data_IF_167465795004
#
_entry.id   IF_167465795004
#
_cell.length_a   1.000
_cell.length_b   1.000
_cell.length_c   1.000
_cell.angle_alpha   90.00
_cell.angle_beta   90.00
_cell.angle_gamma   90.00
#
_symmetry.space_group_name_H-M   'P 1'
#
loop_
_entity.id
_entity.type
_entity.pdbx_description
1 polymer ?
#
# COMPACT_ATOMS: atom_id res chain seq x y z
N UNK A 1 -34.31 -16.80 21.60
CA UNK A 1 -33.30 -17.89 20.97
C UNK A 1 -33.66 -17.61 19.43
N UNK A 2 -34.96 -17.74 19.15
CA UNK A 2 -35.26 -17.73 17.71
C UNK A 2 -35.13 -15.97 16.76
N UNK A 3 -34.86 -15.45 17.67
CA UNK A 3 -33.85 -14.17 16.94
C UNK A 3 -32.87 -13.85 16.75
N UNK A 4 -32.06 -14.56 17.57
CA UNK A 4 -30.26 -14.48 17.32
C UNK A 4 -30.45 -15.30 16.20
N UNK A 5 -30.89 -16.70 16.20
CA UNK A 5 -30.59 -17.93 14.68
C UNK A 5 -31.25 -16.58 13.58
N UNK A 6 -32.27 -15.82 13.56
CA UNK A 6 -32.86 -15.12 12.50
C UNK A 6 -31.53 -14.17 12.42
N UNK A 7 -31.14 -13.47 13.18
CA UNK A 7 -30.16 -12.04 12.74
C UNK A 7 -28.80 -13.41 12.71
N UNK A 8 -28.46 -14.50 13.70
CA UNK A 8 -27.25 -14.92 12.35
C UNK A 8 -27.26 -15.40 11.32
N UNK A 9 -28.27 -15.72 11.19
CA UNK A 9 -28.72 -16.14 9.45
C UNK A 9 -29.06 -15.52 8.37
N UNK A 10 -29.45 -13.96 9.22
CA UNK A 10 -28.76 -12.50 8.46
C UNK A 10 -27.64 -11.89 7.69
N UNK A 11 -26.90 -11.80 8.96
CA UNK A 11 -25.56 -11.92 8.68
C UNK A 11 -24.78 -13.02 7.94
N UNK A 12 -24.95 -14.40 8.26
CA UNK A 12 -24.23 -14.99 7.09
C UNK A 12 -24.78 -15.28 5.75
N UNK A 13 -26.23 -14.89 5.31
CA UNK A 13 -26.16 -14.12 4.16
C UNK A 13 -25.90 -13.18 3.89
N UNK A 14 -25.73 -12.19 4.10
CA UNK A 14 -24.97 -10.77 4.04
C UNK A 14 -23.43 -10.55 2.45
N UNK A 15 -23.44 -9.58 2.48
CA UNK A 15 -21.95 -9.51 1.40
C UNK A 15 -20.99 -8.94 2.33
N UNK A 16 -19.90 -9.30 2.45
CA UNK A 16 -18.89 -9.07 2.92
C UNK A 16 -17.65 -8.31 1.95
N UNK A 17 -17.43 -7.39 1.93
CA UNK A 17 -16.47 -6.76 0.79
C UNK A 17 -15.28 -6.42 1.68
N UNK A 18 -14.09 -6.96 1.05
CA UNK A 18 -12.93 -6.14 1.87
C UNK A 18 -12.21 -5.77 0.82
N UNK A 19 -11.96 -4.56 1.34
CA UNK A 19 -10.65 -4.04 0.38
C UNK A 19 -9.67 -4.04 0.49
N UNK A 20 -8.33 -4.63 -0.73
CA UNK A 20 -7.39 -4.86 -0.55
C UNK A 20 -6.36 -3.99 -0.17
N UNK A 21 -5.27 -3.94 -0.30
CA UNK A 21 -4.26 -3.46 0.54
C UNK A 21 -4.22 -1.56 -0.22
N UNK A 22 -5.28 -1.10 -0.78
CA UNK A 22 -5.30 -0.01 -1.00
C UNK A 22 -4.44 0.41 -2.64
N UNK A 23 -3.54 -0.69 -2.68
CA UNK A 23 -3.16 -0.92 -4.15
C UNK A 23 -3.79 -0.33 -5.61
N UNK A 24 -3.95 0.90 -6.09
CA UNK A 24 -4.41 0.69 -7.61
C UNK A 24 -4.81 -0.29 -8.45
N UNK A 25 -5.63 -0.38 -8.90
CA UNK A 25 -6.70 -1.49 -9.83
C UNK A 25 -7.03 -2.64 -8.90
N UNK A 26 -5.88 -3.09 -7.63
CA UNK A 26 -6.54 -3.71 -7.05
C UNK A 26 -8.13 -4.20 -6.13
N UNK A 27 -8.65 -5.40 -7.27
CA UNK A 27 -9.99 -5.32 -6.92
C UNK A 27 -10.44 -5.47 -5.58
N UNK A 28 -11.77 -4.93 -4.92
CA UNK A 28 -12.71 -5.54 -3.48
C UNK A 28 -12.43 -7.18 -3.21
N UNK A 29 -12.19 -7.75 -2.87
CA UNK A 29 -12.70 -9.30 -2.61
C UNK A 29 -14.18 -9.07 -2.02
N UNK A 30 -14.94 -9.83 -3.05
CA UNK A 30 -16.37 -9.99 -2.39
C UNK A 30 -16.97 -11.24 -2.30
N UNK A 31 -17.02 -11.67 -1.39
CA UNK A 31 -17.51 -12.80 -0.64
C UNK A 31 -19.25 -12.75 -0.22
N UNK A 32 -19.62 -14.14 -0.69
CA UNK A 32 -20.93 -14.11 -0.79
C UNK A 32 -21.16 -15.09 0.52
N UNK A 33 -22.01 -15.81 1.24
CA UNK A 33 -22.09 -16.76 2.25
C UNK A 33 -21.13 -17.13 2.90
N UNK A 34 -20.01 -16.54 2.92
CA UNK A 34 -18.72 -16.72 3.51
C UNK A 34 -17.62 -17.78 2.69
N UNK A 35 -16.84 -17.75 3.55
CA UNK A 35 -15.74 -19.33 2.48
C UNK A 35 -16.21 -20.38 2.55
N UNK A 36 -16.40 -21.48 1.32
CA UNK A 36 -17.49 -22.67 1.26
C UNK A 36 -16.03 -23.68 1.16
N UNK A 37 -14.55 -23.16 0.60
CA UNK A 37 -13.56 -23.87 0.54
C UNK A 37 -12.35 -23.28 1.34
N UNK A 38 -11.38 -24.43 1.45
CA UNK A 38 -10.48 -23.76 1.81
C UNK A 38 -9.22 -23.91 0.62
N UNK A 39 -9.34 -24.50 -0.15
CA UNK A 39 -8.50 -24.76 -1.25
C UNK A 39 -9.37 -24.75 -2.75
N UNK A 40 -10.10 -24.38 -2.79
CA UNK A 40 -11.09 -23.75 -4.50
C UNK A 40 -11.36 -22.28 -3.89
N UNK A 41 -11.52 -21.35 -5.09
CA UNK A 41 -11.58 -20.07 -4.87
C UNK A 41 -13.00 -19.54 -4.47
N UNK A 42 -13.63 -18.65 -3.62
CA UNK A 42 -14.60 -18.35 -3.08
C UNK A 42 -14.77 -17.07 -4.05
N UNK A 43 -14.62 -16.90 -5.04
CA UNK A 43 -15.34 -15.23 -5.60
C UNK A 43 -16.32 -15.89 -6.16
N UNK A 44 -17.07 -14.89 -6.23
CA UNK A 44 -18.61 -15.09 -7.20
C UNK A 44 -18.32 -15.11 -8.49
N UNK A 45 -19.50 -16.17 -9.01
CA UNK A 45 -19.73 -15.59 -10.66
C UNK A 45 -20.10 -14.17 -10.66
N UNK A 46 -19.24 -13.53 -12.02
CA UNK A 46 -19.40 -12.08 -12.48
C UNK A 46 -20.43 -12.42 -13.48
N UNK A 47 -21.34 -12.13 -14.07
CA UNK A 47 -22.63 -12.31 -15.03
C UNK A 47 -22.50 -10.88 -16.04
N UNK A 48 -22.08 -10.47 -16.69
CA UNK A 48 -22.29 -9.38 -17.55
C UNK A 48 -23.16 -9.57 -18.63
N UNK A 49 -24.35 -8.49 -18.40
CA UNK A 49 -25.55 -8.27 -19.64
C UNK A 49 -26.04 -9.92 -19.76
N UNK A 50 -26.13 -11.04 -19.02
CA UNK A 50 -26.16 -12.26 -19.39
C UNK A 50 -25.29 -13.55 -19.28
N UNK A 51 -24.01 -12.63 -19.68
CA UNK A 51 -22.63 -13.21 -20.25
C UNK A 51 -21.84 -13.87 -18.67
N UNK A 52 -21.42 -14.86 -18.80
CA UNK A 52 -20.82 -15.69 -17.89
C UNK A 52 -19.39 -14.60 -18.07
N UNK A 53 -18.32 -14.03 -17.02
CA UNK A 53 -17.31 -13.02 -17.18
C UNK A 53 -16.04 -13.49 -16.36
N UNK A 54 -15.47 -14.38 -16.57
CA UNK A 54 -14.32 -14.99 -16.02
C UNK A 54 -12.80 -13.70 -16.24
N UNK A 55 -12.93 -12.33 -16.80
CA UNK A 55 -12.02 -11.60 -16.81
C UNK A 55 -12.27 -10.74 -15.32
N UNK A 56 -10.92 -9.99 -15.07
CA UNK A 56 -10.96 -9.30 -13.93
C UNK A 56 -12.04 -7.82 -13.92
N UNK A 57 -12.58 -8.16 -12.61
CA UNK A 57 -13.81 -6.99 -12.90
C UNK A 57 -13.39 -5.47 -12.91
N UNK A 58 -12.21 -5.28 -12.51
CA UNK A 58 -11.59 -4.04 -12.87
C UNK A 58 -11.09 -3.87 -14.15
N UNK A 59 -10.99 -4.40 -15.16
CA UNK A 59 -11.82 -4.34 -16.70
C UNK A 59 -13.19 -3.64 -17.15
N UNK A 60 -13.96 -3.79 -16.24
CA UNK A 60 -15.09 -3.37 -16.41
C UNK A 60 -15.31 -1.89 -15.99
N UNK A 61 -15.15 -0.66 -16.62
CA UNK A 61 -15.26 0.63 -16.12
C UNK A 61 -16.29 1.25 -15.98
N UNK A 62 -15.91 1.48 -14.40
CA UNK A 62 -17.39 1.82 -13.43
C UNK A 62 -18.69 2.63 -13.71
N UNK A 63 -18.07 2.95 -14.82
CA UNK A 63 -18.93 4.14 -15.84
C UNK A 63 -20.18 3.86 -16.62
N UNK A 64 -19.46 2.59 -16.91
CA UNK A 64 -20.89 2.00 -18.19
C UNK A 64 -21.79 0.89 -17.44
N UNK A 65 -21.21 0.85 -15.97
CA UNK A 65 -22.47 -0.21 -15.05
C UNK A 65 -24.26 0.84 -15.08
N UNK A 66 -24.70 0.22 -14.97
CA UNK A 66 -26.12 0.74 -15.16
C UNK A 66 -26.53 -0.09 -12.92
N UNK A 67 -26.45 -1.24 -13.35
CA UNK A 67 -26.97 -1.74 -11.60
C UNK A 67 -25.88 -2.98 -11.62
N UNK A 68 -25.49 -3.45 -10.60
CA UNK A 68 -25.06 -4.77 -9.54
C UNK A 68 -26.35 -5.57 -9.28
N UNK A 69 -26.38 -6.16 -9.69
CA UNK A 69 -27.59 -7.56 -8.49
C UNK A 69 -26.43 -8.63 -7.76
N UNK A 70 -26.66 -9.06 -6.63
CA UNK A 70 -26.24 -9.88 -5.89
C UNK A 70 -27.82 -11.33 -5.77
N UNK A 71 -27.52 -12.21 -6.42
CA UNK A 71 -28.06 -13.33 -6.49
C UNK A 71 -27.72 -14.02 -5.11
N UNK A 72 -28.79 -13.93 -4.27
CA UNK A 72 -28.51 -14.96 -2.95
C UNK A 72 -28.89 -15.78 -3.08
N UNK A 73 -29.75 -16.10 -3.55
CA UNK A 73 -31.13 -17.58 -3.30
C UNK A 73 -30.25 -18.92 -4.46
N UNK A 74 -30.19 -19.82 -3.88
CA UNK A 74 -30.27 -21.16 -4.06
C UNK A 74 -30.90 -21.53 -5.87
N UNK A 75 -31.84 -21.19 -5.64
CA UNK A 75 -32.74 -21.51 -7.04
C UNK A 75 -32.46 -20.13 -8.19
N UNK A 76 -31.43 -19.09 -8.01
CA UNK A 76 -31.50 -18.13 -8.86
C UNK A 76 -30.38 -18.83 -9.17
N UNK A 77 -29.39 -19.15 -8.13
CA UNK A 77 -27.93 -19.82 -8.82
C UNK A 77 -27.56 -20.82 -9.57
N UNK A 78 -28.97 -21.43 -9.39
CA UNK A 78 -29.00 -23.45 -10.28
C UNK A 78 -28.83 -22.59 -11.56
N UNK A 79 -29.66 -21.37 -11.93
CA UNK A 79 -29.33 -20.86 -13.73
C UNK A 79 -27.77 -21.20 -14.15
N UNK A 80 -26.58 -21.05 -12.88
CA UNK A 80 -25.13 -21.50 -13.70
C UNK A 80 -24.80 -22.45 -13.34
N UNK A 81 -25.10 -23.48 -12.98
CA UNK A 81 -24.78 -24.23 -12.04
C UNK A 81 -23.87 -24.38 -11.36
N UNK A 82 -22.81 -25.05 -11.31
CA UNK A 82 -21.91 -25.40 -9.94
C UNK A 82 -20.68 -23.84 -10.09
N UNK A 83 -20.29 -23.52 -11.34
CA UNK A 83 -20.01 -22.05 -11.04
C UNK A 83 -20.96 -20.63 -10.11
N UNK A 84 -21.81 -20.68 -9.98
CA UNK A 84 -22.46 -20.70 -9.25
C UNK A 84 -23.12 -20.54 -7.62
N UNK A 85 -21.54 -21.58 -6.86
CA UNK A 85 -22.52 -22.04 -5.68
C UNK A 85 -21.74 -21.14 -4.72
N UNK A 86 -20.87 -20.05 -5.07
CA UNK A 86 -20.11 -19.26 -4.34
C UNK A 86 -21.04 -17.81 -4.34
N UNK A 87 -21.98 -18.01 -4.93
CA UNK A 87 -22.93 -16.74 -5.39
C UNK A 87 -22.60 -15.97 -6.67
N UNK A 88 -23.58 -15.33 -7.00
CA UNK A 88 -24.16 -14.59 -8.54
C UNK A 88 -23.86 -13.35 -8.67
N UNK A 89 -22.88 -12.89 -9.04
CA UNK A 89 -23.23 -10.77 -9.32
C UNK A 89 -23.53 -10.63 -10.93
N UNK A 90 -25.15 -10.21 -10.73
CA UNK A 90 -25.40 -9.87 -12.09
C UNK A 90 -24.72 -8.45 -12.59
N UNK A 91 -23.90 -8.00 -13.21
CA UNK A 91 -23.77 -6.56 -14.14
C UNK A 91 -24.10 -6.44 -15.11
N UNK A 92 -25.44 -5.41 -15.17
CA UNK A 92 -26.22 -4.74 -16.12
C UNK A 92 -24.99 -3.27 -16.63
N UNK A 93 -24.89 -3.34 -18.11
CA UNK A 93 -24.30 -2.04 -18.15
C UNK A 93 -25.07 -1.28 -18.98
N UNK A 94 -25.03 0.24 -19.11
CA UNK A 94 -25.80 1.30 -19.53
C UNK A 94 -26.29 0.67 -20.68
N UNK A 95 -27.70 1.40 -21.11
CA UNK A 95 -27.76 1.24 -22.84
C UNK A 95 -28.74 2.56 -23.17
N UNK A 96 -28.67 3.08 -24.20
CA UNK A 96 -29.48 4.43 -24.59
C UNK A 96 -30.63 4.48 -23.93
N UNK A 97 -30.75 6.24 -23.55
CA UNK A 97 -31.94 6.30 -22.91
C UNK A 97 -32.76 6.73 -23.82
N UNK A 98 -34.17 7.06 -24.00
CA UNK A 98 -35.26 7.06 -24.62
C UNK A 98 -35.01 8.50 -24.45
N UNK A 99 -34.95 9.48 -25.72
CA UNK A 99 -35.14 11.09 -26.73
C UNK A 99 -33.94 10.79 -27.22
N UNK A 100 -33.51 12.26 -27.29
CA UNK A 100 -32.17 12.94 -27.76
C UNK A 100 -30.62 12.55 -27.52
N UNK A 101 -29.76 12.36 -28.60
CA UNK A 101 -28.84 11.67 -28.20
C UNK A 101 -28.29 12.54 -26.97
N UNK A 102 -27.32 11.89 -26.38
CA UNK A 102 -27.27 13.00 -25.25
C UNK A 102 -25.27 12.91 -25.02
N UNK A 103 -24.60 13.84 -24.94
CA UNK A 103 -23.25 13.38 -24.86
C UNK A 103 -23.39 13.64 -23.23
N UNK A 104 -22.25 13.06 -22.65
CA UNK A 104 -21.92 13.24 -21.16
C UNK A 104 -20.58 13.28 -21.03
N UNK A 105 -19.36 14.10 -20.39
CA UNK A 105 -18.97 13.97 -20.18
C UNK A 105 -18.04 13.98 -18.90
N UNK A 106 -17.36 13.33 -18.48
CA UNK A 106 -17.07 12.91 -16.65
C UNK A 106 -15.52 13.28 -16.66
N UNK A 107 -15.06 14.38 -15.62
CA UNK A 107 -13.06 14.25 -15.75
C UNK A 107 -13.30 14.43 -13.86
N UNK A 108 -12.26 13.75 -13.60
CA UNK A 108 -11.81 13.56 -12.06
C UNK A 108 -10.43 13.37 -11.70
N UNK A 109 -10.00 14.09 -11.01
CA UNK A 109 -9.04 14.28 -10.44
C UNK A 109 -8.53 13.99 -8.74
N UNK A 110 -7.39 13.58 -8.55
CA UNK A 110 -6.99 13.07 -7.00
C UNK A 110 -5.83 12.90 -6.72
N UNK A 111 -5.76 12.55 -5.78
CA UNK A 111 -4.27 12.13 -5.16
C UNK A 111 -4.76 11.18 -4.23
N UNK A 112 -4.04 10.06 -4.14
CA UNK A 112 -3.94 8.84 -3.27
C UNK A 112 -3.45 9.20 -1.83
N UNK A 113 -4.03 8.76 -1.00
CA UNK A 113 -3.51 9.13 0.79
C UNK A 113 -3.73 8.36 1.48
N UNK A 114 -2.82 7.78 2.96
CA UNK A 114 -3.16 6.79 3.62
C UNK A 114 -4.31 7.20 4.12
N UNK A 115 -5.14 5.86 4.35
CA UNK A 115 -6.93 6.26 4.71
C UNK A 115 -6.51 5.52 6.15
N UNK A 116 -5.95 4.93 6.77
CA UNK A 116 -5.72 4.24 7.95
C UNK A 116 -4.17 4.77 8.94
N UNK A 117 -5.25 5.52 10.15
CA UNK A 117 -3.46 5.92 10.59
C UNK A 117 -2.30 5.07 11.05
N UNK A 118 -0.98 5.54 11.05
CA UNK A 118 -0.24 4.51 11.58
C UNK A 118 -0.68 4.04 13.02
N UNK A 119 -0.18 3.01 13.55
CA UNK A 119 -0.16 2.22 14.74
C UNK A 119 0.84 3.70 15.46
N UNK A 120 0.88 3.17 16.72
CA UNK A 120 1.08 4.67 17.80
C UNK A 120 2.82 4.38 17.61
N UNK A 121 3.77 4.56 16.96
CA UNK A 121 5.28 4.01 17.48
C UNK A 121 6.28 5.18 17.52
N UNK A 122 6.91 4.79 18.06
CA UNK A 122 8.05 5.43 18.62
C UNK A 122 8.92 6.42 17.14
N UNK A 123 8.69 7.76 16.84
CA UNK A 123 9.25 8.25 15.73
C UNK A 123 10.70 9.17 15.82
N UNK A 124 10.66 9.51 17.22
CA UNK A 124 11.95 10.50 17.66
C UNK A 124 13.27 9.46 18.08
N UNK A 125 13.99 10.17 17.57
CA UNK A 125 14.99 9.65 18.14
C UNK A 125 15.69 9.70 19.06
N UNK A 126 15.74 10.90 20.16
CA UNK A 126 15.72 11.07 21.43
C UNK A 126 14.86 10.08 22.86
N UNK A 127 13.70 10.01 22.08
CA UNK A 127 13.07 8.88 22.93
C UNK A 127 13.46 7.85 22.40
N UNK A 128 14.07 7.44 21.52
CA UNK A 128 14.56 6.02 21.16
C UNK A 128 15.88 5.81 21.62
N UNK A 129 17.02 6.54 22.06
CA UNK A 129 17.93 6.12 22.59
C UNK A 129 17.68 6.15 23.97
N UNK A 130 16.91 7.06 24.92
CA UNK A 130 16.87 7.66 26.49
C UNK A 130 16.02 5.87 26.38
N UNK A 131 15.09 5.35 25.37
CA UNK A 131 14.57 4.14 26.18
C UNK A 131 15.52 2.88 26.25
N UNK A 132 16.16 2.98 25.18
CA UNK A 132 17.37 1.60 24.58
C UNK A 132 18.22 2.04 25.97
N UNK A 133 19.04 3.52 26.14
CA UNK A 133 19.66 3.62 27.58
C UNK A 133 18.99 2.83 28.49
N UNK A 134 17.89 3.28 28.94
CA UNK A 134 17.23 2.39 29.98
C UNK A 134 17.28 1.08 30.03
N UNK A 135 17.16 0.42 28.51
CA UNK A 135 16.94 -0.91 28.71
C UNK A 135 18.15 -1.63 29.00
N UNK A 136 19.58 -1.01 28.67
CA UNK A 136 20.75 -1.42 29.16
C UNK A 136 21.56 -1.25 30.30
N UNK A 137 20.80 0.02 30.62
CA UNK A 137 21.18 0.21 32.58
C UNK A 137 20.69 -0.79 33.33
N UNK A 138 19.01 -1.35 32.97
CA UNK A 138 18.62 -2.17 33.55
C UNK A 138 19.56 -3.63 33.60
N UNK A 139 19.87 -4.13 32.45
CA UNK A 139 20.63 -5.54 32.06
C UNK A 139 21.34 -5.43 32.81
N UNK A 140 22.78 -3.97 32.60
CA UNK A 140 23.97 -3.92 32.92
C UNK A 140 24.36 -3.59 34.49
N UNK A 141 23.17 -2.58 34.91
CA UNK A 141 23.63 -2.08 36.10
C UNK A 141 22.38 -2.18 37.24
N UNK A 142 21.62 -3.37 36.72
CA UNK A 142 20.40 -3.69 37.60
C UNK A 142 19.26 -1.49 37.74
N UNK A 143 19.19 -0.99 36.68
CA UNK A 143 18.42 0.10 36.84
C UNK A 143 19.60 1.42 37.89
N UNK A 144 20.27 1.35 37.98
CA UNK A 144 21.12 2.11 39.26
C UNK A 144 22.40 2.64 38.08
N UNK A 145 22.17 4.17 37.93
CA UNK A 145 23.06 5.09 36.97
C UNK A 145 24.50 5.25 37.92
N UNK A 146 24.54 5.07 38.64
CA UNK A 146 25.66 5.58 39.80
C UNK A 146 25.87 3.96 40.56
N UNK A 147 25.71 2.89 39.81
CA UNK A 147 26.28 1.56 40.43
C UNK A 147 27.61 1.45 39.91
N UNK A 148 28.73 1.24 41.14
CA UNK A 148 30.40 0.67 40.45
C UNK A 148 30.01 -0.28 39.81
N UNK A 149 30.50 -0.84 38.55
CA UNK A 149 30.50 -1.95 38.22
C UNK A 149 32.26 -2.55 38.16
N UNK A 150 32.18 -3.86 38.31
CA UNK A 150 33.19 -4.32 38.21
C UNK A 150 34.97 -3.68 37.06
N UNK A 151 34.30 -3.26 36.58
CA UNK A 151 35.27 -2.34 35.09
C UNK A 151 35.89 -0.75 35.74
N UNK A 152 35.10 -0.48 37.34
CA UNK A 152 35.45 0.73 37.96
C UNK A 152 34.69 1.95 37.23
N UNK A 153 33.81 1.56 36.40
CA UNK A 153 32.98 2.61 36.09
C UNK A 153 31.68 2.33 36.35
N UNK A 154 31.02 3.58 36.56
CA UNK A 154 29.56 3.71 36.96
C UNK A 154 28.28 3.05 35.86
N UNK A 155 27.21 2.86 36.46
CA UNK A 155 26.39 2.16 35.22
C UNK A 155 26.11 3.55 33.88
N UNK A 156 26.17 4.80 34.27
CA UNK A 156 25.61 5.45 33.48
C UNK A 156 27.09 5.70 32.46
N UNK A 157 28.40 5.91 33.08
CA UNK A 157 29.50 5.91 32.02
C UNK A 157 29.80 4.89 30.81
N UNK A 158 29.75 3.75 31.68
CA UNK A 158 29.55 2.37 31.12
C UNK A 158 28.56 2.52 30.06
N UNK A 159 27.27 3.13 30.24
CA UNK A 159 26.24 2.14 29.17
C UNK A 159 26.56 3.48 28.28
N UNK A 160 27.04 4.81 28.21
CA UNK A 160 27.38 6.24 27.69
C UNK A 160 28.43 5.37 26.29
N UNK A 161 29.27 4.40 27.48
CA UNK A 161 30.80 3.66 26.61
C UNK A 161 30.18 2.83 25.30
N UNK A 162 28.88 2.26 25.72
CA UNK A 162 28.59 1.17 24.88
C UNK A 162 27.40 2.01 24.17
N UNK A 163 26.82 2.66 24.09
CA UNK A 163 25.32 3.23 23.71
C UNK A 163 25.59 3.51 21.79
N UNK A 164 26.51 4.36 21.45
CA UNK A 164 26.82 4.15 19.99
C UNK A 164 28.12 2.72 19.62
N UNK A 165 28.08 1.93 19.96
CA UNK A 165 29.11 1.15 19.75
C UNK A 165 28.30 -0.11 18.97
N UNK A 166 29.09 -1.08 18.41
CA UNK A 166 29.01 -2.04 17.81
C UNK A 166 28.03 -2.92 18.83
N UNK A 167 28.08 -3.25 20.03
CA UNK A 167 27.77 -3.45 21.20
C UNK A 167 26.39 -3.14 21.67
N UNK A 168 25.77 -1.75 20.93
CA UNK A 168 24.93 -0.90 20.99
C UNK A 168 24.54 -0.58 19.73
N UNK A 169 23.74 0.65 19.58
CA UNK A 169 22.66 1.11 18.63
C UNK A 169 23.41 1.20 17.23
N UNK A 170 24.95 0.90 17.41
CA UNK A 170 25.73 0.77 15.82
C UNK A 170 25.72 2.51 15.38
N UNK A 171 24.85 3.27 15.22
CA UNK A 171 24.75 4.44 14.66
C UNK A 171 24.89 5.69 15.29
N UNK A 172 26.01 6.55 15.67
CA UNK A 172 25.94 7.70 16.46
C UNK A 172 25.15 8.52 15.81
N UNK A 173 24.34 9.17 16.50
CA UNK A 173 23.24 10.20 15.23
C UNK A 173 23.56 11.48 16.08
N UNK A 174 23.82 10.90 17.35
CA UNK A 174 24.20 12.46 17.87
C UNK A 174 25.61 12.65 18.42
N UNK A 175 25.62 13.84 18.32
CA UNK A 175 26.95 14.63 18.43
C UNK A 175 27.04 15.75 20.03
N UNK A 176 27.86 15.08 21.01
CA UNK A 176 28.14 16.05 22.44
C UNK A 176 28.72 16.31 22.07
N UNK A 177 29.06 17.38 23.24
CA UNK A 177 30.50 18.10 23.72
C UNK A 177 31.37 17.37 24.32
N UNK A 178 32.73 17.35 24.01
CA UNK A 178 33.73 16.35 24.00
C UNK A 178 33.79 16.41 25.89
N UNK A 179 34.20 15.40 26.57
CA UNK A 179 33.81 14.64 27.91
C UNK A 179 32.36 14.72 28.17
N UNK A 180 31.37 14.93 27.64
CA UNK A 180 29.94 14.56 28.48
C UNK A 180 29.62 13.32 27.73
N UNK A 181 28.58 12.81 28.25
CA UNK A 181 27.74 11.59 27.96
C UNK A 181 26.85 12.24 27.10
N UNK A 182 25.88 11.09 26.17
CA UNK A 182 24.78 11.30 25.18
C UNK A 182 23.86 11.25 26.47
N UNK A 183 23.91 10.59 27.59
CA UNK A 183 22.67 10.34 28.54
C UNK A 183 23.12 10.68 29.78
N UNK A 184 22.24 11.81 30.48
CA UNK A 184 22.45 12.07 32.02
C UNK A 184 22.19 10.76 32.57
N UNK A 185 22.76 11.16 34.25
CA UNK A 185 21.74 10.24 35.58
C UNK A 185 20.60 9.77 35.37
N UNK A 186 19.94 11.25 34.84
CA UNK A 186 18.29 11.10 35.18
C UNK A 186 17.65 10.29 33.63
N UNK A 187 18.84 9.64 33.28
CA UNK A 187 17.83 8.65 32.03
C UNK A 187 17.42 10.00 30.79
N UNK A 188 17.56 10.90 30.65
CA UNK A 188 17.46 12.22 29.63
C UNK A 188 18.42 11.93 28.06
N UNK A 189 18.95 12.58 27.20
CA UNK A 189 19.43 12.97 26.17
C UNK A 189 19.93 14.36 26.63
N UNK A 190 21.32 14.17 26.57
CA UNK A 190 22.36 15.36 26.65
C UNK A 190 21.75 16.95 26.06
N UNK A 191 21.31 17.79 26.96
CA UNK A 191 20.30 18.84 26.67
C UNK A 191 21.32 19.91 25.38
N UNK A 192 22.87 19.80 25.52
CA UNK A 192 23.81 20.02 24.56
C UNK A 192 24.27 19.13 23.45
N UNK A 193 23.50 18.29 22.96
CA UNK A 193 23.49 17.24 22.23
C UNK A 193 22.50 17.68 20.96
N UNK A 194 23.36 17.31 19.86
CA UNK A 194 22.78 17.62 18.68
C UNK A 194 22.89 16.90 17.56
N UNK A 195 21.40 16.75 17.09
CA UNK A 195 21.14 15.37 16.34
C UNK A 195 22.23 15.71 15.05
N UNK A 196 22.58 14.83 14.38
CA UNK A 196 23.81 14.51 13.60
C UNK A 196 25.07 14.74 14.02
N UNK A 197 26.11 13.39 13.06
CA UNK A 197 27.43 13.57 13.69
C UNK A 197 28.57 13.06 12.29
N UNK A 198 29.04 14.03 12.25
CA UNK A 198 30.13 13.56 11.39
C UNK A 198 31.14 12.58 11.65
N UNK A 199 31.65 11.35 10.73
CA UNK A 199 32.02 10.69 11.22
C UNK A 199 33.01 9.83 9.86
N UNK A 200 34.41 10.77 10.01
CA UNK A 200 35.51 10.75 8.68
C UNK A 200 34.51 11.38 7.55
N UNK A 201 34.41 10.62 6.47
CA UNK A 201 33.97 11.35 5.30
C UNK A 201 32.09 11.65 4.95
N UNK A 202 31.60 11.44 6.47
CA UNK A 202 30.46 10.88 5.86
C UNK A 202 29.92 11.99 7.10
N UNK A 203 28.60 12.25 7.03
CA UNK A 203 27.72 12.42 8.18
C UNK A 203 26.83 11.90 8.28
N UNK A 204 25.78 11.10 9.48
CA UNK A 204 25.35 10.34 9.88
C UNK A 204 23.87 11.07 10.49
N UNK A 205 22.95 10.92 9.93
CA UNK A 205 21.61 11.59 10.77
C UNK A 205 20.71 10.84 10.12
N UNK A 206 19.97 10.51 10.99
CA UNK A 206 18.24 10.14 11.10
C UNK A 206 17.34 9.95 9.72
N UNK A 207 16.66 9.34 9.04
CA UNK A 207 16.07 9.90 7.71
C UNK A 207 14.82 9.63 8.32
N UNK A 208 13.35 10.43 7.55
CA UNK A 208 12.24 9.95 8.05
C UNK A 208 11.36 8.77 6.54
N UNK A 209 11.45 8.03 7.05
CA UNK A 209 11.48 6.71 6.18
C UNK A 209 10.23 6.64 5.30
N UNK A 210 9.25 6.78 6.31
CA UNK A 210 7.89 7.21 5.95
C UNK A 210 7.87 7.90 4.72
N UNK A 211 8.30 9.31 5.18
CA UNK A 211 8.15 10.89 4.20
C UNK A 211 9.06 10.49 2.91
N UNK A 212 10.05 9.68 2.34
CA UNK A 212 11.11 9.56 1.47
C UNK A 212 10.44 7.75 0.95
N UNK A 213 10.05 7.03 1.56
CA UNK A 213 9.86 5.79 0.85
C UNK A 213 7.99 5.68 0.19
N UNK A 214 7.09 6.74 0.77
CA UNK A 214 5.81 7.18 0.44
C UNK A 214 5.81 8.27 -0.49
N UNK A 215 5.12 7.91 -2.09
CA UNK A 215 4.39 9.25 -3.12
C UNK A 215 3.50 9.45 -2.83
N UNK A 216 3.96 11.01 -1.93
CA UNK A 216 2.89 11.95 -1.85
C UNK A 216 2.17 12.84 -2.75
N UNK A 217 3.26 12.88 -3.78
CA UNK A 217 2.80 13.79 -5.08
C UNK A 217 2.29 13.16 -6.15
N UNK A 218 1.78 11.32 -5.66
CA UNK A 218 1.08 10.43 -6.81
C UNK A 218 -0.55 11.46 -6.94
N UNK A 219 -0.54 10.94 -8.58
CA UNK A 219 -1.61 11.84 -9.46
C UNK A 219 -2.85 11.00 -9.61
N UNK A 220 -3.96 10.06 -9.08
CA UNK A 220 -5.18 9.78 -9.77
C UNK A 220 -5.87 10.87 -11.21
N UNK A 221 -5.99 10.41 -12.45
CA UNK A 221 -6.99 10.96 -13.53
C UNK A 221 -8.07 9.92 -14.18
N UNK A 222 -9.39 10.42 -14.10
CA UNK A 222 -10.30 9.76 -14.88
C UNK A 222 -10.64 10.53 -15.73
N UNK A 223 -10.86 10.25 -16.79
CA UNK A 223 -11.49 10.77 -18.32
C UNK A 223 -12.85 9.78 -18.82
N UNK A 224 -13.75 9.92 -18.85
CA UNK A 224 -14.91 9.41 -19.68
C UNK A 224 -15.92 9.90 -20.50
N UNK A 225 -16.00 9.68 -21.48
CA UNK A 225 -17.23 9.97 -22.01
C UNK A 225 -18.06 9.06 -22.75
N UNK A 226 -19.39 9.53 -22.94
CA UNK A 226 -20.24 8.29 -23.25
C UNK A 226 -21.11 9.57 -24.25
N UNK A 227 -22.23 8.39 -25.35
CA UNK A 227 -22.65 9.38 -25.93
C UNK A 227 -23.91 8.10 -25.55
N UNK A 228 -24.97 8.55 -26.06
CA UNK A 228 -26.51 7.46 -25.52
C UNK A 228 -27.56 7.97 -25.91
N UNK A 229 -28.34 7.53 -26.58
CA UNK A 229 -29.62 8.06 -27.15
C UNK A 229 -30.78 6.96 -28.10
N UNK A 230 -31.41 6.97 -28.50
CA UNK A 230 -33.11 5.72 -28.53
C UNK A 230 -33.68 6.87 -29.29
N UNK A 231 -34.09 6.17 -30.94
CA UNK A 231 -35.10 6.79 -31.72
C UNK A 231 -36.21 5.37 -31.82
N UNK A 232 -37.30 5.39 -32.05
CA UNK A 232 -38.38 4.43 -32.53
C UNK A 232 -37.46 3.49 -32.81
N UNK A 233 -36.56 2.99 -33.72
CA UNK A 233 -35.98 1.81 -34.41
C UNK A 233 -34.52 1.08 -33.63
N UNK A 234 -33.78 2.79 -32.83
CA UNK A 234 -32.40 2.30 -32.92
C UNK A 234 -32.66 2.75 -31.34
N UNK A 235 -31.76 1.73 -30.32
CA UNK A 235 -31.13 2.13 -29.33
C UNK A 235 -30.26 1.81 -29.23
N UNK A 236 -28.96 3.11 -28.71
CA UNK A 236 -26.98 3.10 -28.78
C UNK A 236 -26.61 3.51 -27.43
N UNK A 237 -25.80 3.19 -26.80
CA UNK A 237 -25.15 3.69 -25.82
C UNK A 237 -23.32 3.38 -26.40
N UNK A 238 -22.55 4.41 -26.66
CA UNK A 238 -20.69 4.43 -27.12
C UNK A 238 -20.51 5.37 -25.31
N UNK A 239 -19.26 4.54 -25.24
CA UNK A 239 -18.45 5.16 -24.03
C UNK A 239 -16.90 4.86 -24.69
N UNK A 240 -15.92 5.19 -24.07
CA UNK A 240 -14.65 5.92 -24.05
C UNK A 240 -13.81 6.56 -22.93
N UNK A 241 -13.27 5.59 -22.13
CA UNK A 241 -13.07 5.92 -20.33
C UNK A 241 -11.46 5.20 -20.74
N UNK A 242 -10.49 6.74 -19.77
CA UNK A 242 -9.15 6.43 -19.64
C UNK A 242 -9.33 6.93 -18.06
N UNK A 243 -8.33 5.76 -17.47
CA UNK A 243 -8.07 6.19 -15.73
C UNK A 243 -6.61 5.82 -15.90
N UNK A 244 -6.04 6.51 -15.17
CA UNK A 244 -4.62 6.58 -14.79
C UNK A 244 -4.32 6.72 -13.31
N UNK A 245 -3.78 5.85 -12.50
CA UNK A 245 -4.02 5.82 -10.84
C UNK A 245 -2.78 6.09 -10.38
N UNK A 246 -2.13 6.85 -10.02
CA UNK A 246 -0.75 6.25 -9.23
C UNK A 246 -0.61 5.89 -7.79
N UNK A 247 0.03 5.02 -7.39
CA UNK A 247 -0.02 4.69 -5.56
C UNK A 247 0.52 5.66 -4.77
N UNK A 248 0.84 4.66 -4.19
CA UNK A 248 1.31 5.95 -2.59
C UNK A 248 2.60 5.31 -2.73
N UNK A 249 2.85 3.97 -3.05
CA UNK A 249 4.09 3.10 -2.99
C UNK A 249 4.91 3.42 -4.94
N UNK A 250 6.07 4.32 -4.65
CA UNK A 250 6.42 4.31 -5.82
C UNK A 250 7.39 3.30 -6.94
N UNK A 251 6.77 3.37 -7.93
CA UNK A 251 6.54 2.28 -9.28
C UNK A 251 5.39 1.44 -9.43
N UNK A 252 4.02 1.98 -8.13
CA UNK A 252 3.02 0.73 -8.56
C UNK A 252 2.39 2.13 -9.32
N UNK A 253 1.54 1.03 -10.19
CA UNK A 253 0.33 2.54 -10.92
C UNK A 253 -0.67 1.61 -11.75
N UNK A 254 -1.79 2.04 -11.73
CA UNK A 254 -2.71 1.02 -12.92
C UNK A 254 -3.10 2.12 -13.77
N UNK A 255 -3.19 1.29 -14.90
CA UNK A 255 -4.17 2.38 -16.08
C UNK A 255 -5.05 1.35 -16.50
N UNK A 256 -5.89 2.19 -17.34
CA UNK A 256 -7.25 1.09 -17.95
C UNK A 256 -7.46 2.18 -19.17
N UNK A 257 -7.32 1.51 -20.63
CA UNK A 257 -8.41 2.16 -21.52
C UNK A 257 -9.54 1.77 -22.12
N UNK A 258 -10.78 1.63 -22.24
CA UNK A 258 -11.68 0.85 -22.00
C UNK A 258 -12.85 1.81 -22.96
N UNK A 259 -13.17 1.04 -23.84
CA UNK A 259 -14.96 1.41 -25.26
C UNK A 259 -15.45 0.34 -24.85
N UNK A 260 -16.71 1.19 -25.06
CA UNK A 260 -17.79 -0.02 -25.11
C UNK A 260 -18.61 0.58 -26.16
N UNK A 261 -19.49 -0.11 -27.12
CA UNK A 261 -20.35 0.40 -28.01
C UNK A 261 -21.64 -1.05 -27.48
N UNK A 262 -22.83 -0.50 -27.23
CA UNK A 262 -24.21 -1.70 -27.74
C UNK A 262 -25.24 -0.67 -28.61
N UNK A 263 -25.52 -1.46 -28.90
CA UNK A 263 -26.70 -0.99 -30.04
C UNK A 263 -27.59 -2.25 -30.07
N UNK A 264 -28.68 -1.83 -30.51
CA UNK A 264 -29.87 -2.49 -30.99
C UNK A 264 -30.61 -1.93 -32.03
N UNK A 265 -31.20 -2.31 -32.79
CA UNK A 265 -32.16 -1.86 -33.87
C UNK A 265 -32.98 -2.51 -34.22
N UNK A 266 -34.36 -2.12 -34.45
CA UNK A 266 -35.43 -2.87 -34.89
C UNK A 266 -35.31 -2.92 -36.40
N UNK A 267 -35.00 -4.06 -36.80
CA UNK A 267 -34.70 -4.05 -38.55
C UNK A 267 -36.41 -4.23 -38.94
N UNK A 268 -37.52 -4.99 -38.44
CA UNK A 268 -38.54 -5.60 -39.05
C UNK A 268 -39.85 -5.53 -37.52
N UNK A 269 -40.41 -5.42 -37.78
CA UNK A 269 -41.67 -5.65 -36.64
C UNK A 269 -41.15 -7.00 -35.90
N UNK A 270 -40.93 -8.34 -36.86
CA UNK A 270 -40.42 -9.45 -35.83
C UNK A 270 -39.05 -9.34 -35.90
N UNK A 271 -37.86 -8.73 -36.72
CA UNK A 271 -36.64 -8.64 -36.41
C UNK A 271 -35.74 -7.72 -35.71
N UNK A 272 -35.37 -7.98 -34.76
CA UNK A 272 -34.58 -7.06 -33.86
C UNK A 272 -32.82 -7.60 -33.55
N UNK A 273 -31.93 -6.99 -33.95
CA UNK A 273 -30.12 -7.22 -33.88
C UNK A 273 -29.95 -6.23 -33.51
N UNK A 274 -28.82 -7.35 -32.49
CA UNK A 274 -28.10 -6.28 -31.48
C UNK A 274 -26.42 -6.48 -31.45
N UNK A 275 -25.94 -5.57 -31.27
CA UNK A 275 -24.39 -6.13 -30.67
C UNK A 275 -24.00 -5.13 -29.57
N UNK A 276 -22.96 -5.87 -28.31
CA UNK A 276 -22.62 -5.64 -27.72
C UNK A 276 -21.35 -6.01 -27.29
N UNK A 277 -19.94 -4.88 -28.16
CA UNK A 277 -18.76 -5.11 -27.81
C UNK A 277 -18.25 -3.93 -26.78
N UNK A 278 -16.69 -4.45 -26.43
CA UNK A 278 -16.45 -4.06 -25.48
C UNK A 278 -14.80 -4.60 -25.44
N UNK A 279 -14.09 -3.41 -25.10
CA UNK A 279 -12.58 -3.88 -24.94
C UNK A 279 -12.03 -2.96 -23.91
N UNK A 280 -11.04 -3.43 -23.06
CA UNK A 280 -10.45 -3.03 -22.65
C UNK A 280 -8.93 -3.55 -21.79
N UNK A 281 -8.34 -2.26 -22.07
CA UNK A 281 -6.52 -2.16 -21.98
C UNK A 281 -6.26 -2.10 -20.50
N UNK A 282 -5.55 -2.75 -19.65
CA UNK A 282 -5.45 -2.84 -18.57
C UNK A 282 -3.54 -2.98 -18.60
N UNK A 283 -3.07 -1.78 -17.94
CA UNK A 283 -1.47 -2.13 -17.57
C UNK A 283 -1.63 -1.73 -15.91
N UNK A 284 -1.25 -3.05 -15.48
CA UNK A 284 -0.88 -2.90 -13.84
C UNK A 284 0.68 -2.90 -13.56
N UNK A 285 1.37 -2.08 -12.66
CA UNK A 285 2.40 -2.25 -12.51
C UNK A 285 2.67 -2.29 -10.77
N UNK A 286 3.51 -3.41 -10.24
CA UNK A 286 3.38 -3.35 -8.87
C UNK A 286 4.93 -3.99 -8.53
N UNK A 287 5.35 -3.03 -7.83
CA UNK A 287 6.73 -3.90 -7.40
C UNK A 287 6.24 -5.28 -6.87
N UNK A 288 7.56 -6.57 -7.16
CA UNK A 288 6.90 -7.83 -7.21
C UNK A 288 7.18 -7.85 -5.32
N UNK A 289 7.95 -7.22 -4.58
CA UNK A 289 7.94 -7.64 -3.23
C UNK A 289 7.00 -7.22 -2.39
N UNK A 290 6.08 -6.36 -3.32
CA UNK A 290 4.49 -5.71 -2.32
C UNK A 290 3.61 -6.59 -2.65
N UNK A 291 3.75 -7.57 -3.31
CA UNK A 291 2.82 -8.65 -3.06
C UNK A 291 2.61 -9.77 -2.41
N UNK A 292 4.12 -10.03 -2.03
CA UNK A 292 4.02 -11.09 -1.20
C UNK A 292 3.87 -10.93 0.41
N UNK A 293 3.48 -12.26 0.97
CA UNK A 293 3.10 -11.76 2.53
C UNK A 293 4.16 -11.82 3.37
N UNK A 294 5.58 -11.82 2.60
CA UNK A 294 6.58 -11.22 3.97
C UNK A 294 6.74 -10.21 4.51
N UNK A 295 7.24 -10.07 5.31
CA UNK A 295 6.86 -9.09 6.53
C UNK A 295 8.65 -7.83 6.05
N UNK A 296 8.92 -8.76 5.55
CA UNK A 296 10.96 -8.15 5.23
C UNK A 296 10.74 -7.22 4.01
N UNK A 297 9.25 -7.50 2.66
CA UNK A 297 9.30 -7.37 1.59
C UNK A 297 8.44 -5.69 1.68
N UNK A 298 7.66 -5.53 2.82
CA UNK A 298 6.80 -5.01 3.01
C UNK A 298 6.59 -3.73 3.69
N UNK A 299 6.51 -2.35 2.18
CA UNK A 299 7.32 -0.79 2.91
C UNK A 299 6.68 -0.23 4.08
N UNK A 300 5.23 -0.24 4.25
CA UNK A 300 4.43 0.20 5.16
C UNK A 300 4.85 -1.04 6.56
N UNK A 301 5.47 -2.15 6.80
CA UNK A 301 5.53 -2.87 7.77
C UNK A 301 7.05 -2.08 7.95
N UNK A 302 8.47 -2.25 7.10
CA UNK A 302 9.40 -1.72 7.07
C UNK A 302 9.15 -0.29 7.74
N UNK A 303 8.76 0.45 7.31
CA UNK A 303 8.23 2.42 7.94
C UNK A 303 7.63 2.19 9.66
N UNK A 304 7.41 0.99 9.42
CA UNK A 304 6.36 1.19 11.26
C UNK A 304 7.60 0.66 11.88
N UNK A 305 8.11 -0.63 11.79
CA UNK A 305 9.65 -1.13 12.72
C UNK A 305 10.95 -0.58 12.46
N UNK A 306 11.28 0.14 11.26
CA UNK A 306 12.51 0.21 11.75
C UNK A 306 12.96 1.58 12.53
N UNK A 307 13.89 1.52 13.50
CA UNK A 307 14.18 2.89 14.62
C UNK A 307 14.07 3.76 14.01
N UNK A 308 14.23 5.07 14.82
CA UNK A 308 14.22 5.99 14.30
C UNK A 308 15.64 7.20 14.11
N UNK A 309 16.67 6.22 13.91
CA UNK A 309 17.82 6.42 14.44
C UNK A 309 18.59 6.05 12.96
N UNK A 310 17.96 5.57 12.22
CA UNK A 310 18.94 4.73 10.92
C UNK A 310 18.31 5.75 10.09
N UNK A 311 19.42 5.82 9.13
CA UNK A 311 19.74 6.76 7.86
C UNK A 311 19.43 6.03 6.70
N UNK A 312 18.55 6.14 5.68
CA UNK A 312 18.45 6.10 4.05
C UNK A 312 19.20 6.30 3.53
N UNK A 313 19.72 7.27 3.83
CA UNK A 313 21.21 7.74 2.75
C UNK A 313 22.15 8.33 3.18
N UNK A 314 23.14 7.69 2.30
CA UNK A 314 24.42 7.59 2.66
C UNK A 314 24.63 9.73 1.94
N UNK A 315 25.62 10.21 3.66
CA UNK A 315 25.80 11.63 3.23
C UNK A 315 27.08 12.04 3.17
N UNK A 316 27.85 12.97 2.63
CA UNK A 316 29.00 13.39 2.40
C UNK A 316 29.34 13.87 4.06
N UNK A 317 30.20 14.75 4.37
CA UNK A 317 30.20 15.39 5.80
C UNK A 317 30.21 16.93 5.84
N UNK A 318 29.47 17.37 4.53
CA UNK A 318 28.94 18.55 4.33
C UNK A 318 26.87 17.99 4.81
N UNK A 319 26.85 16.91 4.87
CA UNK A 319 25.59 16.91 4.73
C UNK A 319 24.62 16.44 3.71
N UNK A 320 25.38 16.81 2.47
CA UNK A 320 24.95 16.73 0.88
C UNK A 320 24.47 15.07 0.96
N UNK A 321 23.27 14.90 0.08
CA UNK A 321 23.81 13.51 -0.21
C UNK A 321 24.36 12.98 -1.23
N UNK A 322 25.26 11.81 -1.09
CA UNK A 322 26.34 11.10 -1.69
C UNK A 322 25.45 10.47 -2.97
N UNK A 323 26.67 10.88 -3.95
CA UNK A 323 25.97 10.42 -5.59
C UNK A 323 27.29 9.32 -5.93
N UNK A 324 27.41 8.25 -6.64
CA UNK A 324 27.80 7.08 -6.97
C UNK A 324 28.48 7.53 -8.39
N UNK A 325 29.50 7.35 -9.08
CA UNK A 325 30.29 7.87 -10.31
C UNK A 325 29.18 8.21 -11.38
N UNK A 326 28.13 7.58 -11.58
CA UNK A 326 26.94 7.44 -12.70
C UNK A 326 26.00 8.57 -12.03
N UNK A 327 25.95 9.27 -11.04
CA UNK A 327 25.00 10.40 -10.84
C UNK A 327 24.13 9.87 -9.62
N UNK A 328 24.10 8.41 -9.43
CA UNK A 328 22.78 7.84 -8.64
C UNK A 328 22.99 8.28 -6.99
N UNK A 329 22.04 8.25 -6.48
CA UNK A 329 21.62 8.46 -5.06
C UNK A 329 22.43 7.04 -4.49
N UNK A 330 23.20 7.62 -3.22
CA UNK A 330 23.93 6.26 -2.55
C UNK A 330 22.75 6.04 -1.74
N UNK A 331 22.19 4.57 -0.98
CA UNK A 331 21.69 4.50 0.21
C UNK A 331 22.30 3.58 1.04
N UNK A 332 22.14 3.54 2.26
CA UNK A 332 22.48 3.03 3.16
C UNK A 332 22.15 1.66 3.58
N UNK A 333 22.29 0.42 3.12
CA UNK A 333 22.11 -1.23 3.52
C UNK A 333 22.79 -1.37 4.63
N UNK A 334 23.31 -0.79 5.65
CA UNK A 334 23.63 -1.14 6.61
C UNK A 334 25.23 -2.18 6.47
N UNK A 335 25.62 -2.17 5.36
CA UNK A 335 26.93 -2.47 4.93
C UNK A 335 28.24 -2.45 6.11
N UNK A 336 28.20 -1.26 7.47
CA UNK A 336 29.45 -1.17 7.59
C UNK A 336 30.09 -0.21 7.18
N UNK A 337 29.44 0.61 6.42
CA UNK A 337 30.42 2.28 5.56
C UNK A 337 30.60 2.64 7.53
N UNK A 338 29.25 2.99 8.62
CA UNK A 338 29.75 3.86 9.29
C UNK A 338 30.25 3.24 10.71
N UNK A 339 29.86 1.94 10.86
CA UNK A 339 30.41 1.03 11.68
C UNK A 339 30.81 -0.38 11.39
N UNK A 340 31.45 -0.93 12.39
CA UNK A 340 32.33 -2.48 11.99
C UNK A 340 31.20 -3.55 12.36
N UNK A 341 30.83 -3.95 10.89
CA UNK A 341 29.78 -4.64 10.35
C UNK A 341 28.57 -5.01 11.48
N UNK A 342 27.33 -4.06 11.49
CA UNK A 342 26.58 -3.76 11.54
C UNK A 342 25.38 -3.79 10.88
N UNK A 343 25.17 -5.29 10.75
CA UNK A 343 23.73 -5.54 9.45
C UNK A 343 22.76 -4.76 9.62
N UNK A 344 22.28 -3.94 9.11
CA UNK A 344 21.05 -3.38 8.37
C UNK A 344 19.88 -4.48 8.26
N UNK A 345 18.53 -3.44 8.55
CA UNK A 345 17.54 -4.41 7.98
C UNK A 345 16.96 -4.30 6.85
N UNK A 346 17.87 -3.50 6.07
CA UNK A 346 17.57 -3.44 4.54
C UNK A 346 18.74 -4.53 3.70
N UNK A 347 19.37 -5.02 4.01
CA UNK A 347 19.62 -6.42 3.17
C UNK A 347 19.07 -7.26 2.62
N UNK A 348 17.23 -6.99 3.14
CA UNK A 348 16.08 -8.04 2.22
C UNK A 348 15.45 -7.18 1.20
N UNK A 349 15.55 -5.89 1.32
CA UNK A 349 14.63 -5.13 0.44
C UNK A 349 15.82 -5.07 -0.79
N UNK A 350 14.74 -4.89 -2.16
CA UNK A 350 15.59 -4.75 -3.47
C UNK A 350 16.29 -3.58 -3.28
N UNK A 351 17.14 -3.12 -3.78
CA UNK A 351 17.93 -1.63 -4.48
C UNK A 351 16.95 -1.49 -5.20
N UNK A 352 16.68 -0.31 -5.27
CA UNK A 352 15.97 0.92 -6.35
C UNK A 352 16.49 0.14 -7.72
N UNK A 353 17.79 -0.41 -7.89
CA UNK A 353 18.32 -0.39 -8.75
C UNK A 353 17.68 -1.81 -9.63
N UNK A 354 17.46 -3.16 -9.02
CA UNK A 354 16.86 -3.86 -9.37
C UNK A 354 15.57 -3.85 -10.13
N UNK A 355 14.75 -2.66 -9.60
CA UNK A 355 13.66 -2.44 -10.53
C UNK A 355 13.62 -1.94 -11.68
N UNK A 356 14.72 -1.00 -12.14
CA UNK A 356 15.08 -0.58 -13.13
C UNK A 356 16.29 -1.71 -14.47
N UNK A 357 16.30 -2.22 -14.10
CA UNK A 357 16.80 -3.33 -15.04
C UNK A 357 15.98 -4.91 -15.30
N UNK A 358 14.45 -5.04 -14.98
CA UNK A 358 14.09 -6.07 -14.98
C UNK A 358 12.67 -5.41 -15.92
#
# INVERSE_FOLDING_TARGET
HLSLRRQRQMCIRDRQTTSGNGQPGTGSTVRIRGVGSLSASNNPLYVVDGVPYDGDISAINSQDIESLTVLKDAASNALYGARGANGVILVTTKKGATGKATVNLDAKWGTNRRGVSNYDVMTSSQEYVENYYTAMLNGYAGGDPNRVLSNGMTGNQYINSLLFSKDGLGYPVYTVPNGEGYIGVDGKLNPNAKLGRVYGDYYITPDDWEKELLDNGNLRQEYNVNISGSTEKMNYYMSAGYLDDSGLIPGSSFSRLSFRLKADYQVKEWLKVGANVAYSNIVSRYPDEQTTSGSSTNLFYITNNIAPIYPLYIRNADGSIKKDARGFTMYDYGNGMYTDGTTCLLYTSPSPRDVEES
#
